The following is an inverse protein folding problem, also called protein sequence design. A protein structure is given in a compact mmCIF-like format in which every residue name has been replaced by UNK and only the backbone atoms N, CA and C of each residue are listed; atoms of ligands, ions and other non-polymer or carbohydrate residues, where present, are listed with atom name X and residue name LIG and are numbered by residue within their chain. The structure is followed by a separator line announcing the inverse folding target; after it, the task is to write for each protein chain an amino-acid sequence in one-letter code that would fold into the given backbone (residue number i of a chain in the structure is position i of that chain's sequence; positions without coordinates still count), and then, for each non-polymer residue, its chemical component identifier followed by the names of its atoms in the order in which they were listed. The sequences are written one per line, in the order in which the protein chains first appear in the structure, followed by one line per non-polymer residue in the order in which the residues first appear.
data_IF_878404779872
#
_entry.id   IF_878404779872
#
_cell.length_a   1.000
_cell.length_b   1.000
_cell.length_c   1.000
_cell.angle_alpha   90.00
_cell.angle_beta   90.00
_cell.angle_gamma   90.00
#
_symmetry.space_group_name_H-M   'P 1'
#
loop_
_entity.id
_entity.type
_entity.pdbx_description
1 polymer ?
#
# COMPACT_ATOMS: atom_id res chain seq x y z
N UNK A 1 -18.35 -8.29 19.42
CA UNK A 1 -19.14 -7.51 18.12
C UNK A 1 -17.29 -6.81 17.28
N UNK A 2 -15.94 -6.54 18.19
CA UNK A 2 -14.80 -6.02 17.76
C UNK A 2 -14.40 -7.55 16.95
N UNK A 3 -14.34 -8.43 17.30
CA UNK A 3 -13.77 -9.18 16.48
C UNK A 3 -14.38 -9.66 15.01
N UNK A 4 -15.82 -9.79 15.12
CA UNK A 4 -16.42 -9.99 13.83
C UNK A 4 -16.18 -9.03 13.05
N UNK A 5 -16.08 -7.63 13.24
CA UNK A 5 -15.34 -6.58 12.50
C UNK A 5 -13.99 -6.55 11.78
N UNK A 6 -13.09 -6.84 13.10
CA UNK A 6 -11.80 -7.37 12.25
C UNK A 6 -11.19 -8.96 11.28
N UNK A 7 -12.61 -9.41 11.38
CA UNK A 7 -12.75 -10.43 10.54
C UNK A 7 -13.11 -9.87 9.10
N UNK A 8 -14.35 -9.45 9.00
CA UNK A 8 -14.78 -8.74 8.07
C UNK A 8 -13.50 -7.88 7.22
N UNK A 9 -12.77 -6.76 7.91
CA UNK A 9 -11.86 -6.20 7.04
C UNK A 9 -10.67 -6.82 6.83
N UNK A 10 -10.17 -8.44 7.72
CA UNK A 10 -9.26 -8.72 7.28
C UNK A 10 -9.79 -9.44 5.49
N UNK A 11 -10.68 -9.65 5.41
CA UNK A 11 -11.28 -10.43 4.39
C UNK A 11 -11.79 -9.28 3.30
N UNK A 12 -11.87 -8.12 3.62
CA UNK A 12 -11.37 -7.35 2.80
C UNK A 12 -10.41 -6.62 2.19
N UNK A 13 -9.34 -6.44 3.26
CA UNK A 13 -7.91 -5.95 2.58
C UNK A 13 -7.34 -7.35 1.82
N UNK A 14 -7.37 -8.58 2.11
CA UNK A 14 -7.08 -9.90 0.95
C UNK A 14 -7.73 -9.97 0.34
N UNK A 15 -8.79 -9.42 -0.51
CA UNK A 15 -9.87 -9.39 -1.51
C UNK A 15 -9.48 -8.44 -2.65
N UNK A 16 -8.84 -7.24 -1.72
CA UNK A 16 -8.11 -6.14 -2.15
C UNK A 16 -7.09 -6.42 -2.90
N UNK A 17 -5.74 -6.67 -1.75
CA UNK A 17 -4.67 -7.53 -2.71
C UNK A 17 -4.71 -9.01 -3.61
N UNK A 18 -5.65 -9.68 -3.36
CA UNK A 18 -6.12 -10.41 -4.75
C UNK A 18 -6.22 -9.60 -5.79
N UNK A 19 -7.20 -8.36 -5.83
CA UNK A 19 -7.19 -7.69 -6.90
C UNK A 19 -6.27 -6.76 -7.61
N UNK A 20 -5.66 -6.79 -6.81
CA UNK A 20 -4.10 -6.11 -7.07
C UNK A 20 -3.22 -6.70 -8.03
N UNK A 21 -3.18 -7.60 -7.64
CA UNK A 21 -2.43 -9.28 -8.15
C UNK A 21 -2.84 -9.46 -9.95
N UNK A 22 -4.52 -9.74 -9.47
CA UNK A 22 -5.55 -9.69 -10.83
C UNK A 22 -5.31 -8.66 -11.96
N UNK A 23 -5.43 -7.29 -12.10
CA UNK A 23 -5.20 -6.38 -12.18
C UNK A 23 -3.89 -6.39 -12.97
N UNK A 24 -2.36 -6.50 -12.19
CA UNK A 24 -1.20 -6.67 -12.77
C UNK A 24 -0.94 -7.71 -13.94
N UNK A 25 -1.53 -8.74 -13.25
CA UNK A 25 -1.50 -10.37 -13.97
C UNK A 25 -2.05 -10.12 -16.21
N UNK A 26 -3.35 -9.22 -15.34
CA UNK A 26 -4.39 -9.12 -16.42
C UNK A 26 -3.68 -8.06 -17.71
N UNK A 27 -3.16 -7.15 -17.14
CA UNK A 27 -2.41 -5.63 -18.18
C UNK A 27 -1.32 -6.18 -18.76
N UNK A 28 -0.64 -6.91 -17.51
CA UNK A 28 0.73 -7.76 -18.21
C UNK A 28 2.23 -6.49 -18.66
N UNK A 29 1.98 -5.14 -18.08
CA UNK A 29 3.25 -4.05 -18.45
C UNK A 29 4.01 -4.47 -17.40
N UNK A 30 5.40 -4.71 -18.08
CA UNK A 30 6.51 -5.33 -17.00
C UNK A 30 6.86 -3.84 -16.33
N UNK A 31 6.41 -3.03 -16.96
CA UNK A 31 7.66 -1.91 -16.67
C UNK A 31 6.68 -0.79 -16.14
N UNK A 32 5.28 -0.92 -15.33
CA UNK A 32 4.46 -0.64 -14.66
C UNK A 32 3.71 -1.46 -14.01
N UNK A 33 3.04 -1.12 -12.42
CA UNK A 33 2.40 -1.84 -11.37
C UNK A 33 1.42 -0.70 -10.95
N UNK A 34 -0.27 -0.73 -10.91
CA UNK A 34 -1.64 -0.53 -10.50
C UNK A 34 -1.47 -1.35 -8.80
N UNK A 35 -1.51 -0.62 -7.65
CA UNK A 35 -1.37 -0.98 -6.22
C UNK A 35 -2.57 -0.73 -5.66
N UNK A 36 -3.45 -0.98 -5.71
CA UNK A 36 -4.92 -0.85 -5.24
C UNK A 36 -4.57 -0.70 -3.88
N UNK A 37 -4.17 -2.09 -3.45
CA UNK A 37 -3.32 -2.94 -2.12
C UNK A 37 -3.00 -1.87 -1.23
N UNK A 38 -1.87 -1.04 -2.30
CA UNK A 38 -1.07 0.18 -1.12
C UNK A 38 -1.96 0.98 -0.99
N UNK A 39 -2.53 1.46 -1.86
CA UNK A 39 -3.29 2.64 -2.03
C UNK A 39 -3.99 2.73 -0.56
N UNK A 40 -4.44 1.30 -0.29
CA UNK A 40 -5.51 1.17 0.70
C UNK A 40 -4.58 1.12 2.45
N UNK A 41 -3.69 0.73 2.39
CA UNK A 41 -3.00 0.44 2.68
C UNK A 41 -2.15 2.18 3.37
N UNK A 42 -1.99 2.96 2.33
CA UNK A 42 -1.79 4.53 2.72
C UNK A 42 -2.38 4.90 2.90
N UNK A 43 -3.92 4.90 2.30
CA UNK A 43 -4.80 6.33 2.79
C UNK A 43 -5.54 5.42 4.45
N UNK A 44 -5.33 4.62 4.61
CA UNK A 44 -5.70 4.00 6.45
C UNK A 44 -4.60 4.63 6.92
N UNK A 45 -3.84 4.75 6.91
CA UNK A 45 -2.06 5.20 7.70
C UNK A 45 -2.49 6.25 7.45
N UNK A 46 -2.51 7.36 6.63
CA UNK A 46 -2.93 8.97 6.63
C UNK A 46 -3.91 9.37 7.28
N UNK A 47 -4.78 8.94 7.23
CA UNK A 47 -6.79 9.10 7.62
C UNK A 47 -7.13 8.74 8.83
N UNK A 48 -6.51 7.38 8.97
CA UNK A 48 -7.12 6.41 9.55
C UNK A 48 -6.51 5.46 10.82
N UNK A 49 -5.48 5.67 10.80
CA UNK A 49 -4.35 4.77 11.89
C UNK A 49 -4.96 4.37 12.72
N UNK A 50 -5.12 3.01 13.13
CA UNK A 50 -5.54 2.62 14.61
C UNK A 50 -4.95 1.27 14.52
N UNK A 51 -4.92 0.28 15.66
CA UNK A 51 -4.91 -0.69 16.27
C UNK A 51 -5.21 -2.04 15.42
N UNK A 52 -6.77 -1.35 15.44
CA UNK A 52 -7.70 -2.25 14.45
C UNK A 52 -7.55 -2.48 13.27
N UNK A 53 -6.07 -1.97 12.43
CA UNK A 53 -5.76 -2.20 11.03
C UNK A 53 -4.52 -2.75 11.04
N UNK A 54 -3.92 -3.46 12.66
CA UNK A 54 -2.50 -4.33 12.55
C UNK A 54 -3.40 -5.84 12.17
N UNK A 55 -4.45 -5.80 12.85
CA UNK A 55 -4.46 -7.44 12.21
C UNK A 55 -4.92 -8.04 10.79
N UNK A 56 -5.79 -7.20 10.19
CA UNK A 56 -5.80 -7.24 8.84
C UNK A 56 -4.65 -7.31 7.72
N UNK A 57 -3.91 -6.12 8.53
CA UNK A 57 -2.55 -6.03 7.29
C UNK A 57 -1.77 -7.19 7.66
N UNK A 58 -1.14 -7.71 8.95
CA UNK A 58 -0.84 -9.24 8.87
C UNK A 58 -1.33 -10.59 8.48
N UNK A 59 -2.96 -10.31 8.54
CA UNK A 59 -3.83 -11.19 7.61
C UNK A 59 -3.32 -11.32 5.94
N UNK A 60 -3.61 -10.01 5.73
CA UNK A 60 -3.02 -9.87 4.40
C UNK A 60 -1.77 -10.60 3.95
N UNK A 61 -0.74 -10.19 4.89
CA UNK A 61 0.28 -10.15 4.63
C UNK A 61 0.73 -11.49 4.31
N UNK A 62 0.43 -12.87 5.21
CA UNK A 62 0.49 -14.03 5.56
C UNK A 62 -0.08 -14.64 4.51
N UNK A 63 -1.33 -14.30 4.19
CA UNK A 63 -1.79 -14.62 2.64
C UNK A 63 -1.85 -14.57 1.75
N UNK A 64 -0.79 -13.70 1.35
CA UNK A 64 0.35 -13.10 0.70
C UNK A 64 1.22 -14.28 0.46
N UNK A 65 1.98 -14.63 1.52
CA UNK A 65 3.05 -15.26 1.62
C UNK A 65 2.67 -16.88 1.73
N UNK A 66 1.90 -17.34 1.72
CA UNK A 66 1.00 -18.61 1.69
C UNK A 66 0.78 -18.82 -0.10
N UNK A 67 -0.20 -17.88 -0.68
CA UNK A 67 -0.91 -18.22 -1.92
C UNK A 67 -0.41 -17.43 -3.67
N UNK A 68 0.49 -16.13 -2.90
CA UNK A 68 0.56 -15.03 -3.95
C UNK A 68 2.37 -14.31 -4.25
N UNK A 69 2.87 -15.64 -3.22
CA UNK A 69 4.70 -15.03 -3.33
C UNK A 69 5.44 -16.38 -3.33
N UNK A 70 6.65 -17.15 -3.69
CA UNK A 70 7.55 -17.17 -3.07
C UNK A 70 8.47 -16.96 -1.92
N UNK A 71 8.09 -16.06 -1.81
CA UNK A 71 8.81 -15.56 -0.06
C UNK A 71 8.61 -16.28 1.00
N UNK A 72 9.16 -16.48 1.96
CA UNK A 72 9.38 -16.42 3.68
C UNK A 72 7.84 -16.23 4.48
N UNK A 73 7.57 -17.23 5.15
CA UNK A 73 5.99 -16.48 6.00
C UNK A 73 6.22 -15.77 6.69
N UNK A 74 5.53 -14.22 6.58
CA UNK A 74 5.30 -13.16 7.19
C UNK A 74 5.96 -11.77 6.96
N UNK A 75 7.14 -12.35 5.84
CA UNK A 75 7.61 -10.80 5.10
C UNK A 75 6.95 -9.78 4.25
N UNK A 76 5.91 -10.07 3.59
CA UNK A 76 4.81 -9.28 3.77
C UNK A 76 3.84 -8.45 4.67
N UNK A 77 3.61 -9.45 5.41
CA UNK A 77 3.17 -9.26 6.53
C UNK A 77 3.86 -7.61 7.20
N UNK A 78 5.32 -8.33 7.68
CA UNK A 78 6.20 -6.95 7.94
C UNK A 78 6.25 -5.82 6.87
N UNK A 79 6.21 -6.37 5.83
CA UNK A 79 6.54 -4.88 4.48
C UNK A 79 5.53 -3.87 4.99
N UNK A 80 4.28 -4.45 5.04
CA UNK A 80 2.66 -4.08 4.85
C UNK A 80 2.66 -2.81 6.16
N UNK A 81 3.04 -3.46 7.34
CA UNK A 81 3.05 -2.74 8.67
C UNK A 81 3.87 -1.56 8.59
N UNK A 82 4.93 -1.70 8.32
CA UNK A 82 6.06 -0.89 7.68
C UNK A 82 6.11 0.42 7.25
N UNK A 83 5.42 0.10 5.69
CA UNK A 83 4.77 1.05 4.92
C UNK A 83 3.77 1.66 5.42
N UNK A 84 2.77 0.76 6.55
CA UNK A 84 1.62 1.75 7.27
C UNK A 84 2.67 2.75 8.52
N UNK A 85 3.66 2.30 9.59
CA UNK A 85 4.03 3.03 10.33
C UNK A 85 4.66 4.39 9.55
N UNK A 86 5.73 4.10 8.71
CA UNK A 86 6.26 5.13 8.04
C UNK A 86 5.71 6.15 7.51
N UNK A 87 4.61 5.70 6.53
CA UNK A 87 3.65 6.62 6.49
C UNK A 87 2.73 7.43 6.94
N UNK A 88 2.61 6.62 8.46
CA UNK A 88 1.71 7.47 9.56
C UNK A 88 2.87 8.47 10.28
N UNK A 89 3.72 8.18 10.39
CA UNK A 89 5.10 8.52 11.08
C UNK A 89 5.69 10.00 10.41
N UNK A 90 6.04 10.05 8.67
CA UNK A 90 6.49 10.96 8.25
C UNK A 90 4.63 11.98 8.37
N UNK A 91 3.67 11.54 8.12
CA UNK A 91 2.52 12.30 8.03
C UNK A 91 2.36 12.94 9.36
N UNK A 92 2.94 12.79 10.91
CA UNK A 92 2.88 13.67 11.67
C UNK A 92 3.97 14.32 12.42
N UNK A 93 5.30 13.89 11.75
CA UNK A 93 5.97 14.75 11.92
C UNK A 93 6.95 15.76 10.79
N UNK A 94 6.50 15.49 9.82
CA UNK A 94 7.07 16.39 8.72
C UNK A 94 6.61 17.79 8.87
N UNK A 95 6.76 18.96 9.04
CA UNK A 95 5.84 20.42 9.54
C UNK A 95 5.34 21.01 8.16
N UNK A 96 5.94 20.78 6.91
CA UNK A 96 6.15 21.31 5.74
C UNK A 96 4.65 20.51 4.81
N UNK A 97 3.25 21.23 4.89
CA UNK A 97 2.06 20.56 4.56
C UNK A 97 2.21 20.38 3.12
N UNK A 98 3.30 21.42 1.83
CA UNK A 98 2.89 21.26 0.72
C UNK A 98 3.96 20.27 0.45
N UNK A 99 4.97 19.32 0.61
CA UNK A 99 5.50 18.08 0.35
C UNK A 99 5.72 17.12 1.56
N UNK A 100 5.09 17.01 2.70
CA UNK A 100 5.23 16.09 3.16
C UNK A 100 4.17 14.91 2.49
N UNK A 101 3.03 14.60 1.88
CA UNK A 101 1.86 13.98 1.13
C UNK A 101 2.67 12.98 0.09
N UNK A 102 3.76 13.88 -0.78
CA UNK A 102 4.35 13.92 -1.94
C UNK A 102 5.06 12.39 -1.15
N UNK A 103 6.10 13.11 0.01
CA UNK A 103 7.23 12.61 0.62
C UNK A 103 6.41 11.14 0.98
N UNK A 104 5.65 11.34 2.58
CA UNK A 104 5.12 9.93 2.95
C UNK A 104 5.16 9.14 1.25
N UNK A 105 4.14 9.21 0.48
CA UNK A 105 3.65 8.82 -0.36
C UNK A 105 4.92 7.53 -0.81
N UNK A 106 5.69 8.38 -1.43
CA UNK A 106 7.46 8.02 -2.15
C UNK A 106 7.94 6.91 -1.23
N UNK A 107 8.06 7.69 -0.10
CA UNK A 107 8.88 6.12 1.47
C UNK A 107 7.89 5.43 1.46
N UNK A 108 6.68 5.42 1.33
CA UNK A 108 5.87 4.33 1.41
C UNK A 108 5.57 3.04 0.15
N UNK A 109 5.92 3.80 -0.61
CA UNK A 109 5.68 3.29 -2.13
C UNK A 109 7.64 2.36 -2.24
N UNK A 110 8.37 2.77 -2.08
CA UNK A 110 9.62 2.52 -2.34
C UNK A 110 9.27 1.20 -0.93
N UNK A 111 9.17 1.62 0.15
CA UNK A 111 9.21 0.27 0.86
C UNK A 111 8.07 -0.78 0.35
N UNK A 112 6.87 -0.78 -0.09
CA UNK A 112 6.62 -1.72 -0.76
C UNK A 112 6.31 -2.35 -1.42
N UNK A 113 7.16 -2.01 -2.48
CA UNK A 113 7.94 -2.45 -3.41
C UNK A 113 9.42 -2.92 -3.22
N UNK A 114 10.48 -3.35 -1.95
CA UNK A 114 11.61 -3.11 -1.71
C UNK A 114 11.93 -4.59 -2.38
N UNK A 115 11.29 -5.97 -2.25
CA UNK A 115 11.69 -6.98 -3.25
C UNK A 115 11.86 -6.70 -4.47
N UNK A 116 11.42 -5.90 -5.23
CA UNK A 116 11.11 -5.50 -6.38
C UNK A 116 12.81 -4.72 -6.68
N UNK A 117 13.61 -4.35 -5.87
CA UNK A 117 14.85 -2.95 -5.82
C UNK A 117 16.08 -3.80 -6.63
N UNK A 118 15.85 -4.87 -6.54
CA UNK A 118 17.02 -5.92 -7.24
C UNK A 118 17.21 -6.06 -9.16
N UNK A 119 15.80 -5.40 -9.49
CA UNK A 119 15.40 -5.76 -10.78
C UNK A 119 16.00 -4.86 -12.12
N UNK A 120 16.75 -4.96 -13.00
CA UNK A 120 17.24 -4.39 -13.83
C UNK A 120 17.15 -3.34 -14.23
N UNK A 121 15.70 -3.09 -14.38
CA UNK A 121 14.89 -2.11 -14.95
C UNK A 121 14.27 -1.30 -13.82
N UNK A 122 14.78 -1.17 -12.57
CA UNK A 122 13.67 -1.03 -10.97
C UNK A 122 13.79 0.75 -11.60
N UNK A 123 14.01 1.59 -11.88
CA UNK A 123 14.54 2.93 -11.28
C UNK A 123 12.76 3.22 -12.71
N UNK A 124 13.09 2.74 -13.74
CA UNK A 124 11.79 3.36 -14.83
C UNK A 124 10.34 2.71 -14.24
N UNK A 125 10.65 1.44 -14.12
CA UNK A 125 9.24 0.84 -13.08
C UNK A 125 8.73 1.28 -11.99
N UNK A 126 9.66 1.71 -11.03
CA UNK A 126 9.63 2.80 -10.16
C UNK A 126 8.58 4.02 -9.96
N UNK A 127 9.49 5.00 -11.48
CA UNK A 127 8.99 6.18 -11.69
C UNK A 127 7.45 6.13 -12.19
N UNK A 128 7.68 5.15 -13.34
CA UNK A 128 5.79 4.72 -13.73
C UNK A 128 4.90 4.26 -12.81
N UNK A 129 5.10 3.60 -11.88
CA UNK A 129 4.77 2.87 -11.12
C UNK A 129 3.69 3.67 -9.90
N UNK A 130 5.11 4.98 -9.57
CA UNK A 130 4.78 5.99 -8.58
C UNK A 130 4.00 6.91 -9.11
N UNK A 131 4.11 7.49 -10.40
CA UNK A 131 3.79 8.37 -10.48
C UNK A 131 2.28 7.70 -11.42
N UNK A 132 1.80 6.63 -11.70
CA UNK A 132 0.63 6.71 -11.76
C UNK A 132 -0.55 6.34 -10.60
N UNK A 133 0.13 5.56 -9.18
CA UNK A 133 -0.69 5.10 -8.09
C UNK A 133 -0.67 6.63 -7.63
N UNK A 134 0.24 7.68 -7.37
CA UNK A 134 0.24 8.76 -7.17
C UNK A 134 -1.12 9.53 -8.02
N UNK A 135 -1.03 9.54 -8.77
CA UNK A 135 -2.57 10.03 -9.74
C UNK A 135 -3.51 9.56 -9.29
N UNK A 136 -3.61 7.88 -9.12
CA UNK A 136 -4.68 7.34 -9.13
C UNK A 136 -5.45 7.98 -7.38
N UNK A 137 -4.46 7.93 -6.36
CA UNK A 137 -4.27 8.84 -5.32
C UNK A 137 -5.12 10.12 -4.94
N UNK A 138 -4.24 10.95 -6.00
CA UNK A 138 -4.46 12.56 -6.14
C UNK A 138 -6.04 12.51 -6.39
N UNK A 139 -6.59 12.12 -7.30
CA UNK A 139 -8.05 11.14 -7.84
C UNK A 139 -8.84 11.24 -7.11
N UNK A 140 -8.75 10.09 -6.37
CA UNK A 140 -9.20 9.62 -4.89
C UNK A 140 -9.71 10.76 -3.80
N UNK A 141 -8.28 11.64 -3.40
CA UNK A 141 -8.45 12.55 -2.66
C UNK A 141 -9.47 13.52 -2.88
N UNK A 142 -9.55 13.95 -4.32
CA UNK A 142 -10.22 14.95 -5.05
C UNK A 142 -11.90 14.56 -4.68
N UNK A 143 -12.13 13.35 -5.27
CA UNK A 143 -13.16 12.88 -5.09
C UNK A 143 -13.97 12.70 -3.65
N UNK A 144 -13.20 12.51 -2.61
CA UNK A 144 -13.91 12.24 -1.03
C UNK A 144 -13.93 13.92 -0.80
N UNK A 145 -13.67 15.03 -1.50
CA UNK A 145 -14.01 16.34 -1.14
C UNK A 145 -13.18 16.75 0.17
N UNK A 146 -11.57 17.55 -0.63
CA UNK A 146 -11.12 18.84 0.25
C UNK A 146 -12.40 19.48 -0.20
N UNK A 147 -12.95 19.66 0.62
CA UNK A 147 -13.35 21.12 0.97
C UNK A 147 -11.91 22.10 1.98
N UNK A 148 -11.46 22.70 0.28
CA UNK A 148 -10.35 23.53 0.86
C UNK A 148 -10.36 23.88 2.26
#
# INVERSE_FOLDING_TARGET
MTFFRNILRSIYFVVVLFFETLINFLTGIDWMVISPFFLLIYYISVKSFSNHNIIPLVISGLSYDIFLSENYLGVYSILFLIVAIVSNYIQKKVQSVSYQEFLSFTFGFLIYNTINLLETDFVSFFISSLLINYLIYFFYQRTQGNRV
#
